data_IF_660161164902
#
_entry.id   IF_660161164902
#
_cell.length_a   1.000
_cell.length_b   1.000
_cell.length_c   1.000
_cell.angle_alpha   90.00
_cell.angle_beta   90.00
_cell.angle_gamma   90.00
#
_symmetry.space_group_name_H-M   'P 1'
#
loop_
_entity.id
_entity.type
_entity.pdbx_description
1 polymer ?
#
# COMPACT_ATOMS: atom_id res chain seq x y z
N UNK A 1 9.12 -19.95 17.26
CA UNK A 1 7.83 -19.34 18.00
C UNK A 1 6.89 -19.26 16.84
N UNK A 2 6.47 -20.45 16.67
CA UNK A 2 5.31 -20.66 15.65
C UNK A 2 3.77 -20.38 16.65
N UNK A 3 3.27 -18.89 16.19
CA UNK A 3 2.14 -18.75 15.70
C UNK A 3 1.26 -19.56 14.85
N UNK A 4 0.68 -20.08 15.41
CA UNK A 4 -0.16 -21.38 14.14
C UNK A 4 -1.27 -20.21 13.37
N UNK A 5 -0.40 -19.77 12.16
CA UNK A 5 -1.04 -19.24 10.68
C UNK A 5 -2.14 -19.75 10.79
N UNK A 6 -3.40 -19.08 10.82
CA UNK A 6 -4.80 -19.39 10.66
C UNK A 6 -5.12 -19.70 9.29
N UNK A 7 -5.13 -21.25 8.62
CA UNK A 7 -5.50 -21.65 7.26
C UNK A 7 -5.98 -20.81 6.75
N UNK A 8 -5.62 -20.14 5.51
CA UNK A 8 -6.29 -19.32 4.90
C UNK A 8 -6.44 -19.97 3.64
N UNK A 9 -7.77 -20.22 3.04
CA UNK A 9 -8.96 -20.83 2.39
C UNK A 9 -9.61 -19.89 1.01
N UNK A 10 -8.70 -18.59 0.49
CA UNK A 10 -8.95 -18.24 -0.45
C UNK A 10 -8.72 -18.90 -2.20
N UNK A 11 -9.87 -19.68 -2.63
CA UNK A 11 -10.16 -20.22 -4.08
C UNK A 11 -10.75 -19.61 -5.18
N UNK A 12 -10.46 -18.39 -5.02
CA UNK A 12 -11.22 -17.35 -6.14
C UNK A 12 -10.02 -16.79 -6.74
N UNK A 13 -9.16 -17.45 -7.07
CA UNK A 13 -8.06 -16.84 -8.24
C UNK A 13 -8.41 -17.11 -9.61
N UNK A 14 -9.76 -17.78 -10.06
CA UNK A 14 -10.08 -17.85 -11.66
C UNK A 14 -11.26 -16.50 -11.48
N UNK A 15 -11.59 -16.29 -10.75
CA UNK A 15 -12.93 -15.43 -10.48
C UNK A 15 -12.11 -13.84 -10.55
N UNK A 16 -10.67 -13.64 -9.82
CA UNK A 16 -10.03 -12.34 -9.84
C UNK A 16 -9.47 -12.53 -11.16
N UNK A 17 -9.33 -12.73 -12.30
CA UNK A 17 -9.05 -12.89 -13.71
C UNK A 17 -10.25 -12.37 -14.46
N UNK A 18 -11.52 -13.25 -14.24
CA UNK A 18 -12.51 -12.81 -14.74
C UNK A 18 -12.94 -11.61 -14.63
N UNK A 19 -13.03 -10.98 -13.38
CA UNK A 19 -12.93 -9.35 -12.57
C UNK A 19 -12.40 -8.28 -13.55
N UNK A 20 -10.85 -9.13 -13.62
CA UNK A 20 -10.20 -8.21 -13.92
C UNK A 20 -10.32 -7.64 -15.93
N UNK A 21 -10.87 -8.92 -16.16
CA UNK A 21 -11.47 -8.82 -17.71
C UNK A 21 -12.42 -7.99 -18.29
N UNK A 22 -13.38 -8.50 -17.66
CA UNK A 22 -14.30 -7.05 -17.55
C UNK A 22 -14.44 -5.98 -17.43
N UNK A 23 -13.03 -5.69 -16.23
CA UNK A 23 -13.08 -3.98 -16.15
C UNK A 23 -12.23 -3.56 -16.95
N UNK A 24 -11.30 -4.39 -17.53
CA UNK A 24 -10.42 -4.04 -19.19
C UNK A 24 -11.31 -3.84 -20.25
N UNK A 25 -12.68 -4.73 -20.27
CA UNK A 25 -13.49 -3.99 -20.93
C UNK A 25 -14.23 -2.84 -20.90
N UNK A 26 -14.46 -3.29 -19.53
CA UNK A 26 -15.20 -1.15 -19.47
C UNK A 26 -14.80 0.15 -19.34
N UNK A 27 -13.60 -0.76 -18.98
CA UNK A 27 -12.20 0.75 -18.88
C UNK A 27 -12.14 0.96 -20.44
N UNK A 28 -11.92 0.17 -21.50
CA UNK A 28 -11.70 0.86 -22.88
C UNK A 28 -13.29 1.05 -23.54
N UNK A 29 -14.00 0.94 -22.63
CA UNK A 29 -15.34 1.19 -23.26
C UNK A 29 -15.84 2.96 -22.95
N UNK A 30 -15.70 3.44 -21.73
CA UNK A 30 -15.61 4.20 -20.81
C UNK A 30 -14.90 5.62 -20.90
N UNK A 31 -13.33 5.49 -21.42
CA UNK A 31 -12.47 6.42 -22.46
C UNK A 31 -11.24 6.88 -21.14
N UNK A 32 -12.13 5.93 -19.36
CA UNK A 32 -11.37 6.19 -18.18
C UNK A 32 -12.10 5.60 -17.03
N UNK A 33 -11.85 5.76 -15.61
CA UNK A 33 -12.59 5.08 -14.63
C UNK A 33 -14.28 4.72 -14.77
N UNK A 34 -14.80 3.87 -14.77
CA UNK A 34 -15.58 2.77 -15.54
C UNK A 34 -16.54 3.00 -14.11
N UNK A 35 -16.57 4.58 -13.54
CA UNK A 35 -17.45 4.32 -12.08
C UNK A 35 -18.75 3.75 -11.80
N UNK A 36 -19.55 3.73 -13.14
CA UNK A 36 -21.12 3.07 -13.19
C UNK A 36 -20.25 1.59 -12.81
N UNK A 37 -19.95 1.13 -13.68
CA UNK A 37 -19.53 -0.82 -13.46
C UNK A 37 -18.99 -1.02 -12.30
N UNK A 38 -18.14 -0.16 -11.53
CA UNK A 38 -17.41 -0.54 -10.30
C UNK A 38 -18.50 -0.47 -9.54
N UNK A 39 -19.37 0.22 -9.41
CA UNK A 39 -20.75 0.29 -8.74
C UNK A 39 -21.30 -0.42 -8.74
N UNK A 40 -21.98 -0.91 -9.64
CA UNK A 40 -22.76 -1.87 -10.20
C UNK A 40 -22.42 -3.12 -9.81
N UNK A 41 -20.61 -3.75 -10.11
CA UNK A 41 -19.84 -4.69 -9.52
C UNK A 41 -19.77 -5.17 -7.79
N UNK A 42 -19.67 -4.23 -7.32
CA UNK A 42 -19.19 -3.60 -5.90
C UNK A 42 -20.58 -4.15 -5.13
N UNK A 43 -21.76 -3.31 -5.40
CA UNK A 43 -23.46 -3.47 -5.01
C UNK A 43 -23.70 -4.85 -5.53
N UNK A 44 -23.22 -5.66 -6.39
CA UNK A 44 -23.73 -7.01 -6.52
C UNK A 44 -23.02 -7.78 -5.35
N UNK A 45 -21.81 -7.59 -5.40
CA UNK A 45 -21.37 -8.24 -4.00
C UNK A 45 -21.64 -8.12 -2.70
N UNK A 46 -22.41 -6.85 -2.51
CA UNK A 46 -23.09 -7.37 -1.48
C UNK A 46 -22.44 -6.16 0.06
N UNK A 47 -21.85 -5.27 -0.87
CA UNK A 47 -21.18 -4.21 -0.42
C UNK A 47 -21.87 -2.56 0.07
N UNK A 48 -22.13 -2.16 0.93
CA UNK A 48 -22.07 -0.90 1.39
C UNK A 48 -21.51 -0.06 0.13
N UNK A 49 -22.03 0.75 -1.32
CA UNK A 49 -21.52 1.13 -2.33
C UNK A 49 -21.27 2.66 -2.10
N UNK A 50 -20.26 3.60 -1.55
CA UNK A 50 -20.31 5.07 -1.84
C UNK A 50 -19.45 5.90 -3.09
N UNK A 51 -19.42 7.45 -3.83
CA UNK A 51 -18.79 7.76 -4.45
C UNK A 51 -18.55 9.00 -3.86
N UNK A 52 -17.07 9.28 -4.24
CA UNK A 52 -16.68 10.40 -3.80
C UNK A 52 -16.21 11.33 -4.84
N UNK A 53 -16.60 12.73 -5.67
CA UNK A 53 -16.38 12.93 -6.65
C UNK A 53 -15.47 13.93 -6.07
N UNK A 54 -14.13 14.52 -6.55
CA UNK A 54 -13.02 15.49 -6.73
C UNK A 54 -12.91 16.05 -7.36
N UNK A 55 -12.33 17.76 -7.29
CA UNK A 55 -11.50 18.45 -8.37
C UNK A 55 -10.19 18.92 -7.69
N UNK A 56 -9.06 19.17 -8.24
CA UNK A 56 -8.19 20.07 -7.44
C UNK A 56 -6.98 20.81 -8.98
N UNK A 57 -6.89 21.88 -8.48
CA UNK A 57 -6.38 23.14 -9.30
C UNK A 57 -4.75 22.55 -9.40
N UNK A 58 -4.24 22.15 -9.80
CA UNK A 58 -2.37 22.02 -10.20
C UNK A 58 -1.80 23.42 -9.86
N UNK A 59 -0.96 23.82 -9.16
CA UNK A 59 -0.06 25.19 -9.30
C UNK A 59 0.68 25.22 -10.43
N UNK A 60 0.92 24.07 -11.47
CA UNK A 60 1.54 24.07 -12.59
C UNK A 60 0.97 23.33 -13.75
N UNK A 61 0.67 23.68 -15.21
CA UNK A 61 0.11 22.41 -16.15
C UNK A 61 0.96 21.38 -15.76
N UNK A 62 0.40 20.32 -16.14
CA UNK A 62 0.93 19.16 -16.50
C UNK A 62 1.31 18.54 -17.88
N UNK A 63 2.63 18.02 -17.92
CA UNK A 63 3.64 18.22 -19.01
C UNK A 63 3.10 17.34 -20.38
N UNK A 64 1.63 16.90 -19.87
CA UNK A 64 0.75 15.90 -20.37
C UNK A 64 -0.17 16.80 -21.56
N UNK A 65 -0.90 17.48 -20.23
CA UNK A 65 -2.12 18.32 -20.61
C UNK A 65 -2.09 19.66 -20.01
N UNK A 66 -2.35 20.41 -21.31
CA UNK A 66 -2.82 21.58 -20.47
C UNK A 66 -3.43 22.12 -19.40
N UNK A 67 -3.84 21.03 -18.66
CA UNK A 67 -5.15 21.33 -17.62
C UNK A 67 -4.36 21.95 -16.54
N UNK A 68 -5.22 22.84 -15.91
CA UNK A 68 -5.13 23.26 -14.13
C UNK A 68 -5.59 22.58 -13.54
N UNK A 69 -6.59 22.47 -14.04
CA UNK A 69 -7.93 21.49 -13.16
C UNK A 69 -8.09 19.66 -13.40
N UNK A 70 -7.32 18.71 -12.32
CA UNK A 70 -7.73 17.58 -12.38
C UNK A 70 -9.09 17.22 -12.00
N UNK A 71 -9.95 16.48 -12.43
CA UNK A 71 -11.07 15.88 -11.81
C UNK A 71 -10.96 14.21 -11.55
N UNK A 72 -11.68 14.02 -10.55
CA UNK A 72 -11.97 12.11 -10.48
C UNK A 72 -12.55 12.22 -9.64
N UNK A 73 -12.95 10.53 -9.66
CA UNK A 73 -14.05 10.06 -8.68
C UNK A 73 -14.14 8.67 -8.30
N UNK A 74 -13.61 8.94 -6.94
CA UNK A 74 -13.09 7.66 -5.94
C UNK A 74 -14.30 6.92 -5.94
N UNK A 75 -14.22 5.61 -5.79
CA UNK A 75 -15.46 4.81 -5.42
C UNK A 75 -15.12 3.99 -4.15
N UNK A 76 -15.65 3.57 -3.35
CA UNK A 76 -15.31 2.50 -2.14
C UNK A 76 -16.61 1.63 -1.82
N UNK A 77 -16.35 0.68 -1.39
CA UNK A 77 -17.43 -0.15 -0.71
C UNK A 77 -16.57 -0.71 1.04
N UNK A 78 -17.82 -0.81 1.53
CA UNK A 78 -17.75 -0.84 2.82
C UNK A 78 -18.38 -2.22 3.44
N UNK A 79 -17.37 -3.55 3.27
CA UNK A 79 -18.35 -4.34 4.02
C UNK A 79 -18.28 -4.33 5.95
N UNK A 80 -19.66 -4.28 5.95
CA UNK A 80 -19.68 -4.11 7.56
C UNK A 80 -19.36 -5.80 8.62
N UNK A 81 -18.36 -5.51 9.38
CA UNK A 81 -18.07 -6.75 10.03
C UNK A 81 -19.44 -7.06 10.80
N UNK A 82 -19.35 -8.69 11.26
CA UNK A 82 -20.41 -9.02 11.53
C UNK A 82 -20.84 -9.58 12.99
N UNK A 83 -19.57 -9.27 13.08
CA UNK A 83 -18.76 -9.27 15.04
C UNK A 83 -18.89 -8.49 15.73
N UNK A 84 -19.10 -7.00 15.03
CA UNK A 84 -18.33 -6.04 15.94
C UNK A 84 -19.23 -4.65 15.21
N UNK A 85 -19.28 -3.45 16.18
CA UNK A 85 -19.82 -2.10 16.50
C UNK A 85 -19.44 -1.75 15.42
N UNK A 86 -18.76 -1.98 14.27
CA UNK A 86 -18.20 -0.96 13.13
C UNK A 86 -17.36 0.45 13.75
N UNK A 87 -16.56 0.04 15.04
CA UNK A 87 -15.92 1.01 15.16
C UNK A 87 -14.48 1.12 14.89
N UNK A 88 -14.24 0.28 14.23
CA UNK A 88 -12.13 0.12 13.52
C UNK A 88 -12.79 -0.53 11.89
N UNK A 89 -11.59 -0.04 11.61
CA UNK A 89 -11.77 -0.67 9.50
C UNK A 89 -10.39 -0.84 9.41
N UNK A 90 -10.21 -1.27 8.16
CA UNK A 90 -9.12 -1.97 7.29
C UNK A 90 -9.41 -1.43 6.03
N UNK A 91 -8.20 -1.23 5.14
CA UNK A 91 -8.57 -0.86 4.08
C UNK A 91 -7.91 -1.55 2.99
N UNK A 92 -8.55 -1.76 1.95
CA UNK A 92 -7.67 -2.30 0.54
C UNK A 92 -7.87 -1.55 -0.44
N UNK A 93 -6.45 -0.95 -0.68
CA UNK A 93 -7.04 -0.20 -1.58
C UNK A 93 -6.18 -0.53 -3.17
N UNK A 94 -6.62 0.02 -4.37
CA UNK A 94 -6.20 0.18 -5.42
C UNK A 94 -6.25 1.26 -6.55
N UNK A 95 -5.27 2.10 -6.65
CA UNK A 95 -5.38 3.21 -7.57
C UNK A 95 -5.32 2.58 -8.86
N UNK A 96 -6.12 3.80 -10.11
CA UNK A 96 -6.27 3.59 -10.98
C UNK A 96 -5.52 4.89 -11.31
N UNK A 97 -4.52 4.81 -12.59
CA UNK A 97 -4.46 6.08 -13.06
C UNK A 97 -4.33 5.65 -14.73
N UNK A 98 -4.69 6.82 -15.69
CA UNK A 98 -4.22 6.86 -16.79
C UNK A 98 -3.19 5.78 -17.40
N UNK A 99 -3.40 5.46 -18.02
CA UNK A 99 -1.81 4.38 -18.45
C UNK A 99 -1.29 3.36 -17.30
N UNK A 100 -1.83 2.96 -16.58
CA UNK A 100 -1.52 2.20 -15.50
C UNK A 100 -2.25 0.67 -15.32
N UNK A 101 -1.83 -0.34 -15.65
CA UNK A 101 -2.01 -1.59 -16.15
C UNK A 101 -2.47 -2.60 -14.36
N UNK A 102 -3.52 -1.47 -13.79
CA UNK A 102 -3.68 -2.43 -12.40
C UNK A 102 -5.08 -3.28 -12.47
N UNK A 103 -5.48 -3.65 -13.65
CA UNK A 103 -6.97 -3.93 -13.84
C UNK A 103 -6.56 -5.32 -13.12
N UNK A 104 -5.62 -6.03 -13.41
CA UNK A 104 -5.59 -7.28 -12.21
C UNK A 104 -5.59 -7.09 -10.49
N UNK A 105 -5.20 -5.94 -10.15
CA UNK A 105 -5.42 -5.65 -8.70
C UNK A 105 -6.85 -5.49 -8.59
N UNK A 106 -7.34 -4.40 -9.21
CA UNK A 106 -8.89 -4.65 -9.26
C UNK A 106 -9.70 -5.75 -9.05
N UNK A 107 -9.17 -6.72 -9.79
CA UNK A 107 -10.00 -8.60 -10.27
C UNK A 107 -9.40 -8.90 -8.75
N UNK A 108 -8.51 -8.70 -8.31
CA UNK A 108 -8.11 -9.33 -7.04
C UNK A 108 -8.62 -8.71 -5.39
N UNK A 109 -8.91 -7.62 -5.72
CA UNK A 109 -9.57 -6.69 -4.57
C UNK A 109 -11.01 -7.32 -4.54
N UNK A 110 -11.65 -7.39 -5.63
CA UNK A 110 -13.26 -7.46 -6.27
C UNK A 110 -13.09 -9.27 -6.09
N UNK A 111 -12.74 -10.11 -6.09
CA UNK A 111 -12.63 -11.01 -5.68
C UNK A 111 -12.89 -11.97 -4.35
N UNK A 112 -11.46 -10.90 -3.28
CA UNK A 112 -11.38 -10.72 -2.55
C UNK A 112 -12.50 -10.28 -1.14
N UNK A 113 -12.75 -9.39 -2.07
CA UNK A 113 -14.59 -8.50 -1.26
C UNK A 113 -16.06 -9.73 -1.29
N UNK A 114 -15.91 -10.54 -2.33
CA UNK A 114 -16.90 -11.61 -2.72
C UNK A 114 -16.48 -12.82 -1.69
N UNK A 115 -14.94 -12.96 -1.77
CA UNK A 115 -14.90 -13.98 -0.68
C UNK A 115 -14.75 -13.87 0.74
N UNK A 116 -14.61 -12.23 1.29
CA UNK A 116 -14.62 -11.75 2.68
C UNK A 116 -16.08 -11.76 3.52
N UNK A 117 -17.36 -11.38 2.05
CA UNK A 117 -18.63 -11.11 2.46
C UNK A 117 -19.31 -12.48 2.95
N UNK A 118 -18.38 -13.64 2.60
CA UNK A 118 -19.33 -14.99 3.10
C UNK A 118 -18.65 -15.60 4.49
N UNK A 119 -17.39 -14.64 4.64
CA UNK A 119 -16.10 -14.95 6.09
C UNK A 119 -17.19 -14.23 7.52
N UNK A 120 -17.27 -15.42 8.89
CA UNK A 120 -18.11 -14.64 9.64
C UNK A 120 -17.04 -13.97 10.41
N UNK A 121 -15.61 -13.97 10.45
CA UNK A 121 -14.90 -14.19 11.31
C UNK A 121 -14.18 -12.95 11.64
N UNK A 122 -14.86 -11.49 10.53
CA UNK A 122 -14.28 -10.19 10.96
C UNK A 122 -14.94 -9.32 11.82
N UNK A 123 -13.59 -8.87 12.42
CA UNK A 123 -13.92 -8.19 13.79
C UNK A 123 -14.15 -6.21 13.73
N UNK A 124 -12.98 -6.45 12.39
CA UNK A 124 -13.24 -5.04 11.99
C UNK A 124 -14.06 -4.66 10.43
N UNK A 125 -14.28 -3.46 10.05
CA UNK A 125 -15.31 -2.98 8.87
C UNK A 125 -13.94 -3.19 7.47
N UNK A 126 -13.74 -3.46 6.30
CA UNK A 126 -13.35 -3.56 5.16
C UNK A 126 -13.79 -3.08 4.34
N UNK A 127 -12.84 -1.54 4.23
CA UNK A 127 -13.31 -0.74 2.86
C UNK A 127 -12.41 -1.20 1.69
N UNK A 128 -12.90 -1.34 0.67
CA UNK A 128 -11.91 -1.47 -0.39
C UNK A 128 -12.09 -0.53 -1.41
N UNK A 129 -11.14 0.35 -1.55
CA UNK A 129 -11.42 1.87 -2.15
C UNK A 129 -10.14 1.61 -3.36
N UNK A 130 -11.16 2.59 -4.59
CA UNK A 130 -10.68 2.41 -5.81
C UNK A 130 -10.77 4.09 -6.09
N UNK A 131 -9.18 4.33 -6.00
CA UNK A 131 -9.13 5.96 -6.24
C UNK A 131 -8.64 6.19 -7.81
N UNK A 132 -8.79 7.52 -7.96
CA UNK A 132 -8.81 7.67 -9.50
C UNK A 132 -7.27 8.67 -9.52
N UNK A 133 -6.53 9.09 -10.02
CA UNK A 133 -5.16 9.64 -9.83
C UNK A 133 -4.56 9.39 -9.10
N UNK A 134 -4.70 8.21 -8.58
CA UNK A 134 -3.43 7.35 -7.77
C UNK A 134 -3.59 8.76 -6.48
N UNK A 135 -2.18 8.74 -5.81
CA UNK A 135 -2.36 10.13 -4.72
C UNK A 135 -3.17 11.08 -4.61
N UNK A 136 -3.44 11.87 -5.97
CA UNK A 136 -4.35 12.72 -5.82
C UNK A 136 -5.62 12.34 -5.37
N UNK A 137 -6.27 11.47 -5.97
CA UNK A 137 -7.95 10.84 -5.42
C UNK A 137 -7.63 9.95 -3.93
N UNK A 138 -6.13 9.31 -3.53
CA UNK A 138 -6.20 8.69 -2.14
C UNK A 138 -5.95 9.94 -1.29
N UNK A 139 -5.45 11.14 -1.55
CA UNK A 139 -5.52 12.57 -0.63
C UNK A 139 -6.83 13.19 -0.20
N UNK A 140 -7.75 13.03 -1.45
CA UNK A 140 -9.17 13.52 -1.48
C UNK A 140 -9.84 12.87 -0.79
N UNK A 141 -9.78 11.43 -0.78
CA UNK A 141 -10.67 10.43 -0.01
C UNK A 141 -9.92 10.91 1.49
N UNK A 142 -9.05 10.54 1.98
CA UNK A 142 -8.40 10.41 3.24
C UNK A 142 -8.99 12.03 3.80
N UNK A 143 -8.65 13.08 3.54
CA UNK A 143 -8.85 14.44 3.81
C UNK A 143 -11.05 14.29 4.01
N UNK A 144 -11.61 13.22 3.11
CA UNK A 144 -12.86 13.97 3.70
C UNK A 144 -13.29 12.69 4.73
N UNK A 145 -12.13 11.52 4.56
CA UNK A 145 -12.77 10.72 5.54
C UNK A 145 -12.68 11.03 6.98
N UNK A 146 -11.50 12.30 7.26
CA UNK A 146 -10.79 12.66 8.55
C UNK A 146 -11.49 13.87 8.58
N UNK A 147 -12.59 14.52 7.71
CA UNK A 147 -13.29 15.91 7.75
C UNK A 147 -12.21 17.08 7.94
N UNK A 148 -11.33 16.77 7.30
CA UNK A 148 -10.11 18.43 7.35
C UNK A 148 -9.90 18.41 5.56
N UNK A 149 -9.21 19.68 5.40
CA UNK A 149 -8.69 19.92 4.39
C UNK A 149 -7.78 20.82 4.65
N UNK A 150 -6.28 19.94 4.09
CA UNK A 150 -4.98 20.53 3.98
C UNK A 150 -4.37 20.71 2.87
N UNK A 151 -4.52 20.16 1.83
CA UNK A 151 -4.10 20.40 0.42
C UNK A 151 -5.20 21.37 -0.48
N UNK A 152 -6.16 21.53 0.10
CA UNK A 152 -7.43 22.74 -0.43
C UNK A 152 -8.15 22.16 -1.58
N UNK A 153 -8.04 20.59 -1.72
CA UNK A 153 -9.53 20.00 -2.53
C UNK A 153 -10.37 20.41 -2.22
N UNK A 154 -11.05 20.43 -3.07
CA UNK A 154 -12.80 20.37 -3.42
C UNK A 154 -13.24 19.10 -3.14
N UNK A 155 -13.86 18.55 -2.12
CA UNK A 155 -14.31 17.23 -2.18
C UNK A 155 -15.82 17.21 -2.03
N UNK A 156 -16.21 16.10 -2.36
CA UNK A 156 -18.07 16.08 -2.25
C UNK A 156 -17.98 15.70 -0.96
N UNK A 157 -19.58 15.72 -0.37
CA UNK A 157 -19.72 15.02 1.13
C UNK A 157 -19.53 13.73 1.03
N UNK A 158 -18.83 13.06 2.01
CA UNK A 158 -18.96 12.15 2.60
C UNK A 158 -20.29 10.96 2.61
N UNK A 159 -20.85 10.59 2.02
CA UNK A 159 -22.09 10.11 2.09
C UNK A 159 -22.02 8.33 3.22
N UNK A 160 -20.61 7.91 3.31
CA UNK A 160 -20.30 6.72 3.82
C UNK A 160 -19.07 6.79 4.61
N UNK A 161 -19.18 6.70 6.04
CA UNK A 161 -17.96 5.92 6.99
C UNK A 161 -17.98 4.94 7.22
N UNK A 162 -16.71 4.50 7.28
CA UNK A 162 -16.79 3.38 8.68
C UNK A 162 -15.98 3.64 9.97
N UNK A 163 -16.00 3.01 11.07
CA UNK A 163 -15.49 3.13 12.43
C UNK A 163 -13.30 3.90 11.82
N UNK A 164 -12.88 4.06 12.72
CA UNK A 164 -11.13 4.55 12.86
C UNK A 164 -10.71 3.59 12.32
N UNK A 165 -9.64 3.93 10.77
CA UNK A 165 -8.87 3.38 10.18
C UNK A 165 -7.64 2.37 10.88
N UNK A 166 -7.53 1.70 11.23
CA UNK A 166 -6.44 0.82 11.88
C UNK A 166 -5.42 0.73 11.01
N UNK A 167 -5.28 0.11 9.95
CA UNK A 167 -4.03 -0.49 9.02
C UNK A 167 -4.96 0.09 7.33
N UNK A 168 -3.94 0.25 6.44
CA UNK A 168 -3.92 0.27 4.96
C UNK A 168 -3.01 -1.01 4.13
N UNK A 169 -3.88 -1.49 3.30
CA UNK A 169 -2.90 -2.29 2.32
C UNK A 169 -3.58 -2.10 0.85
N UNK A 170 -2.39 -1.06 -0.01
CA UNK A 170 -2.61 -1.06 -1.05
C UNK A 170 -1.86 -1.61 -1.86
N UNK A 171 -2.58 -2.16 -3.23
CA UNK A 171 -2.20 -2.66 -4.21
C UNK A 171 -1.67 -2.28 -5.34
N UNK A 172 -0.80 -2.65 -6.31
CA UNK A 172 -0.77 -2.02 -7.31
C UNK A 172 -0.49 -3.35 -8.22
N UNK A 173 -0.43 -3.86 -9.52
CA UNK A 173 -0.37 -4.72 -10.06
C UNK A 173 0.25 -4.64 -11.53
N UNK A 174 1.18 -4.24 -12.02
CA UNK A 174 1.96 -3.76 -13.25
C UNK A 174 1.57 -4.35 -14.29
N UNK A 175 1.67 -5.95 -14.03
CA UNK A 175 1.57 -6.72 -15.48
C UNK A 175 0.44 -8.06 -15.05
N UNK A 176 0.08 -8.75 -16.19
CA UNK A 176 -0.92 -9.57 -16.18
C UNK A 176 -0.23 -10.89 -15.64
N UNK A 177 0.93 -10.61 -15.49
CA UNK A 177 1.60 -12.30 -14.97
C UNK A 177 2.41 -11.49 -14.06
N UNK A 178 1.93 -12.56 -12.39
CA UNK A 178 2.83 -11.94 -11.39
C UNK A 178 3.53 -12.66 -10.92
N UNK A 179 5.46 -12.20 -11.09
CA UNK A 179 6.36 -12.95 -10.95
C UNK A 179 6.61 -12.54 -9.22
N UNK A 180 6.87 -11.86 -8.72
CA UNK A 180 7.09 -11.52 -7.14
C UNK A 180 6.79 -9.60 -7.11
N UNK A 181 6.41 -9.98 -5.43
CA UNK A 181 6.10 -8.58 -5.46
C UNK A 181 7.11 -7.92 -4.71
N UNK A 182 7.20 -6.72 -5.55
CA UNK A 182 7.78 -5.40 -4.56
C UNK A 182 6.97 -4.64 -3.58
N UNK A 183 8.17 -4.25 -1.93
CA UNK A 183 7.18 -3.77 -1.01
C UNK A 183 7.40 -2.50 -0.93
N UNK A 184 7.02 -1.31 -1.03
CA UNK A 184 7.24 0.02 -1.37
C UNK A 184 6.59 0.23 0.19
N UNK A 185 7.49 1.10 0.83
CA UNK A 185 7.43 1.37 2.50
C UNK A 185 7.43 3.02 2.82
N UNK A 186 8.34 3.41 1.67
CA UNK A 186 8.89 5.05 1.80
C UNK A 186 7.50 5.71 1.19
N UNK A 187 7.17 6.26 2.96
CA UNK A 187 5.82 7.94 2.73
C UNK A 187 6.55 8.92 2.77
N UNK A 188 5.55 9.98 2.58
CA UNK A 188 5.66 11.48 2.60
C UNK A 188 6.70 11.89 3.80
N UNK A 189 7.67 12.67 3.02
CA UNK A 189 8.97 13.43 4.06
C UNK A 189 9.17 12.51 4.66
N UNK A 190 9.80 11.07 4.31
CA UNK A 190 10.44 9.94 5.14
C UNK A 190 9.60 9.16 5.90
N UNK A 191 8.62 9.56 6.22
CA UNK A 191 7.75 8.56 7.26
C UNK A 191 7.70 7.22 6.87
N UNK A 192 7.82 6.20 7.50
CA UNK A 192 7.61 4.83 7.35
C UNK A 192 6.49 4.35 8.41
N UNK A 193 5.93 3.41 8.05
CA UNK A 193 5.10 2.60 8.52
C UNK A 193 5.67 1.78 9.87
N UNK A 194 5.33 1.51 10.83
CA UNK A 194 5.69 0.46 11.34
C UNK A 194 5.87 -1.29 10.72
N UNK A 195 7.35 -0.99 11.31
CA UNK A 195 8.14 -2.73 11.10
C UNK A 195 7.66 -3.64 11.44
N UNK A 196 6.74 -4.23 12.20
CA UNK A 196 6.24 -5.11 12.78
C UNK A 196 5.01 -5.70 10.95
N UNK A 197 4.60 -4.85 10.38
CA UNK A 197 3.36 -4.31 9.13
C UNK A 197 4.41 -5.18 8.09
N UNK A 198 5.66 -4.71 7.71
CA UNK A 198 6.35 -5.02 6.77
C UNK A 198 7.21 -6.64 6.75
N UNK A 199 7.31 -6.82 8.52
CA UNK A 199 7.94 -8.49 9.11
C UNK A 199 6.44 -9.27 8.97
N UNK A 200 5.40 -8.85 9.51
CA UNK A 200 3.87 -9.42 8.76
C UNK A 200 4.06 -9.91 7.14
N UNK A 201 4.20 -8.80 6.34
CA UNK A 201 4.45 -9.45 5.15
C UNK A 201 5.50 -10.34 4.51
N UNK A 202 6.49 -10.10 4.89
CA UNK A 202 7.36 -10.82 5.07
C UNK A 202 7.29 -12.62 5.13
N UNK A 203 6.44 -12.54 6.47
CA UNK A 203 6.23 -13.82 7.00
C UNK A 203 5.35 -14.45 6.13
N UNK A 204 3.96 -13.90 5.54
CA UNK A 204 3.32 -14.34 4.69
C UNK A 204 4.03 -14.88 3.40
N UNK A 205 5.30 -13.82 2.81
CA UNK A 205 5.78 -14.18 1.77
C UNK A 205 6.03 -15.91 1.68
N UNK A 206 6.77 -15.77 2.99
CA UNK A 206 7.91 -16.83 2.99
C UNK A 206 6.57 -18.29 3.10
N UNK A 207 5.75 -18.14 4.36
CA UNK A 207 4.68 -18.92 4.29
C UNK A 207 4.49 -19.51 3.22
N UNK A 208 4.18 -18.76 2.33
CA UNK A 208 3.11 -19.36 0.49
C UNK A 208 4.71 -19.09 -0.59
N UNK A 209 5.68 -19.06 -0.29
CA UNK A 209 6.70 -19.66 -1.37
C UNK A 209 6.94 -18.40 -2.08
N UNK A 210 6.22 -17.42 -1.96
CA UNK A 210 6.22 -15.93 -2.65
C UNK A 210 7.83 -15.32 -2.55
N UNK A 211 8.24 -14.94 -3.96
CA UNK A 211 9.36 -14.30 -3.73
C UNK A 211 9.00 -12.91 -3.94
N UNK A 212 9.50 -11.77 -2.83
CA UNK A 212 9.30 -10.80 -2.43
C UNK A 212 10.85 -9.92 -2.62
N UNK A 213 10.71 -8.86 -2.71
CA UNK A 213 11.55 -8.03 -2.96
C UNK A 213 11.50 -6.51 -2.49
N UNK A 214 12.50 -5.83 -2.23
CA UNK A 214 12.74 -4.53 -1.47
C UNK A 214 13.75 -3.36 -2.44
N UNK A 215 13.40 -2.38 -3.07
CA UNK A 215 13.30 -1.77 -3.85
C UNK A 215 14.03 -2.33 -5.25
N UNK A 216 13.18 -3.65 -5.41
CA UNK A 216 13.29 -4.11 -6.95
C UNK A 216 14.59 -5.43 -6.85
N UNK A 217 15.02 -5.48 -5.90
CA UNK A 217 16.35 -6.20 -5.04
C UNK A 217 15.78 -7.59 -4.75
N UNK A 218 16.07 -8.40 -5.01
CA UNK A 218 16.41 -10.00 -4.44
C UNK A 218 16.88 -10.36 -3.33
N UNK A 219 16.18 -10.80 -2.45
CA UNK A 219 16.98 -11.25 -1.32
C UNK A 219 18.13 -12.25 -1.74
N UNK A 220 19.44 -12.26 -1.39
CA UNK A 220 20.57 -13.13 -1.26
C UNK A 220 20.33 -13.99 -0.19
N UNK A 221 21.40 -15.15 -0.39
CA UNK A 221 21.17 -16.48 1.12
C UNK A 221 22.18 -16.05 1.64
N UNK A 222 23.59 -15.57 0.57
CA UNK A 222 24.64 -16.13 0.74
C UNK A 222 25.16 -14.74 1.31
N UNK A 223 24.89 -14.58 2.63
CA UNK A 223 25.25 -13.18 3.67
C UNK A 223 26.20 -12.57 3.38
N UNK A 224 27.11 -14.20 3.87
CA UNK A 224 28.78 -13.79 4.43
C UNK A 224 29.54 -13.26 3.54
N UNK A 225 29.03 -13.11 2.55
CA UNK A 225 29.99 -12.79 0.84
C UNK A 225 30.03 -11.36 0.65
N UNK A 226 31.41 -10.64 0.56
CA UNK A 226 31.24 -9.13 0.15
C UNK A 226 30.45 -8.96 -0.79
N UNK A 227 30.04 -9.44 -1.93
CA UNK A 227 28.87 -8.92 -3.22
C UNK A 227 27.83 -9.20 -2.23
N UNK A 228 27.07 -10.08 -1.45
CA UNK A 228 25.89 -9.62 -0.61
C UNK A 228 25.89 -8.52 0.18
N UNK A 229 26.84 -8.13 0.51
CA UNK A 229 27.40 -6.60 1.75
C UNK A 229 27.28 -6.12 0.79
N UNK A 230 27.69 -5.81 -0.39
CA UNK A 230 27.50 -4.56 -1.46
C UNK A 230 25.98 -4.46 -2.18
N UNK A 231 25.21 -5.64 -2.29
CA UNK A 231 24.04 -5.31 -2.43
C UNK A 231 23.28 -5.23 -1.54
N UNK A 232 22.91 -5.52 -0.13
CA UNK A 232 22.50 -4.80 0.67
C UNK A 232 22.72 -3.86 1.53
N UNK A 233 23.89 -2.69 1.11
CA UNK A 233 24.19 -1.69 0.56
C UNK A 233 23.54 -0.85 -0.22
N UNK A 234 23.48 -1.25 -1.06
CA UNK A 234 22.90 -0.62 -2.67
C UNK A 234 21.91 -0.52 -2.48
N UNK A 235 20.82 -1.50 -1.20
CA UNK A 235 19.87 -1.38 -1.47
C UNK A 235 19.09 -0.74 -0.35
N UNK A 236 20.06 -0.21 0.28
CA UNK A 236 20.08 0.47 1.94
C UNK A 236 19.88 1.98 0.94
N UNK A 237 20.99 1.81 0.36
CA UNK A 237 21.37 3.25 -0.39
C UNK A 237 19.83 3.74 -1.33
N UNK A 238 19.86 2.93 -1.94
CA UNK A 238 18.03 3.27 -2.91
C UNK A 238 16.59 3.09 -1.83
N UNK A 239 16.91 3.21 -0.60
CA UNK A 239 16.03 3.43 0.38
C UNK A 239 15.90 4.76 0.85
N UNK A 240 17.39 5.01 1.42
CA UNK A 240 18.18 6.64 1.58
C UNK A 240 17.50 7.63 0.73
N UNK A 241 18.31 7.29 -0.60
CA UNK A 241 17.95 8.21 -1.87
C UNK A 241 16.14 8.73 -1.71
N UNK A 242 15.26 7.37 -2.39
CA UNK A 242 13.75 7.32 -2.11
C UNK A 242 13.84 8.28 -1.21
N UNK A 243 13.68 7.77 0.22
CA UNK A 243 13.02 8.74 1.48
C UNK A 243 13.64 9.86 1.94
N UNK A 244 14.57 10.25 1.24
CA UNK A 244 15.60 11.45 1.40
C UNK A 244 14.50 12.81 -0.38
N UNK A 245 13.92 11.64 -0.99
CA UNK A 245 13.12 12.40 -1.83
C UNK A 245 12.08 13.09 -1.22
N UNK A 246 11.24 12.97 0.03
CA UNK A 246 10.43 13.11 0.41
C UNK A 246 8.88 12.81 -0.47
N UNK A 247 9.04 12.40 -1.58
CA UNK A 247 7.89 11.93 -2.09
C UNK A 247 7.70 10.40 -1.66
N UNK A 248 5.86 10.26 -1.33
CA UNK A 248 5.61 8.50 -1.49
C UNK A 248 5.88 8.03 -2.50
N UNK A 249 6.08 6.84 -2.41
CA UNK A 249 6.27 5.66 -3.53
C UNK A 249 4.67 4.86 -4.08
N UNK A 250 3.73 5.46 -3.16
CA UNK A 250 2.70 4.95 -3.51
C UNK A 250 2.00 5.26 -2.48
N UNK A 251 0.36 5.29 -2.52
CA UNK A 251 -0.68 5.44 -1.68
C UNK A 251 -0.81 5.60 -0.62
N UNK A 252 0.33 4.12 0.06
CA UNK A 252 0.44 4.24 1.37
C UNK A 252 1.33 5.47 2.17
N UNK A 253 1.61 5.62 1.69
CA UNK A 253 2.65 6.95 1.95
C UNK A 253 1.97 8.40 2.30
N UNK A 254 0.32 7.98 2.12
CA UNK A 254 -0.65 9.46 2.75
C UNK A 254 -0.96 8.66 3.90
N UNK A 255 -1.62 7.63 4.21
CA UNK A 255 -2.06 6.76 5.01
C UNK A 255 -1.59 7.29 6.28
N UNK A 256 0.68 7.26 6.16
CA UNK A 256 1.02 7.80 7.39
C UNK A 256 0.44 8.77 8.25
N UNK A 257 0.48 9.79 7.48
CA UNK A 257 0.12 11.14 7.90
C UNK A 257 -1.12 11.35 8.88
N UNK A 258 -2.01 10.62 8.77
CA UNK A 258 -3.16 10.33 9.79
C UNK A 258 -2.45 9.38 10.83
N UNK A 259 -1.38 9.16 11.18
CA UNK A 259 -0.85 7.37 11.97
C UNK A 259 -1.76 6.49 11.37
N UNK A 260 -1.99 6.35 10.49
CA UNK A 260 -2.48 5.25 9.73
C UNK A 260 -1.57 3.94 9.51
N UNK A 261 -0.81 2.44 9.65
CA UNK A 261 -0.28 1.84 9.42
C UNK A 261 -0.50 1.50 8.06
N UNK A 262 0.61 1.88 7.36
CA UNK A 262 -0.18 1.25 5.37
C UNK A 262 1.13 0.68 4.60
N UNK A 263 0.93 0.15 3.53
CA UNK A 263 2.05 -0.81 2.72
C UNK A 263 1.65 -0.75 1.39
N UNK A 264 2.56 -0.86 0.41
CA UNK A 264 2.26 -0.46 -0.86
C UNK A 264 2.67 -1.63 -1.22
N UNK A 265 2.29 -2.93 -2.18
CA UNK A 265 2.38 -4.07 -2.37
C UNK A 265 2.40 -4.05 -4.22
N UNK A 266 3.38 -4.09 -4.66
CA UNK A 266 3.43 -4.25 -5.99
C UNK A 266 3.92 -5.84 -6.73
N UNK A 267 2.94 -6.02 -7.65
CA UNK A 267 3.56 -6.98 -8.54
C UNK A 267 4.04 -6.80 -9.73
N UNK A 268 5.42 -7.42 -10.07
CA UNK A 268 6.08 -7.05 -10.78
C UNK A 268 6.10 -8.58 -11.92
N UNK A 269 6.46 -8.10 -12.79
CA UNK A 269 7.07 -9.39 -14.12
C UNK A 269 8.37 -9.43 -14.30
N UNK A 270 9.70 -9.37 -13.30
CA UNK A 270 11.00 -9.34 -13.50
C UNK A 270 11.56 -10.56 -13.18
N UNK A 271 10.99 -11.43 -12.70
CA UNK A 271 11.34 -12.79 -12.59
C UNK A 271 10.86 -13.78 -13.57
N UNK A 272 10.83 -13.82 -14.53
CA UNK A 272 10.52 -14.75 -15.59
C UNK A 272 10.16 -16.04 -15.64
N UNK A 273 11.02 -16.49 -14.59
CA UNK A 273 11.26 -17.94 -13.94
C UNK A 273 9.76 -18.75 -13.40
N UNK A 274 9.22 -17.61 -12.54
CA UNK A 274 8.49 -18.14 -11.35
C UNK A 274 7.29 -17.58 -12.07
N UNK A 275 6.33 -17.87 -11.51
CA UNK A 275 4.63 -17.58 -11.99
C UNK A 275 3.59 -17.95 -10.84
N UNK A 276 3.34 -16.87 -10.44
CA UNK A 276 2.01 -17.23 -9.26
C UNK A 276 1.11 -17.40 -9.63
N UNK A 277 0.13 -17.77 -8.79
CA UNK A 277 -1.56 -18.02 -9.37
C UNK A 277 -1.91 -16.98 -8.49
N UNK A 278 -3.00 -16.43 -8.95
CA UNK A 278 -3.80 -15.82 -8.70
C UNK A 278 -4.28 -16.16 -6.85
N UNK A 279 -4.77 -17.12 -6.97
CA UNK A 279 -5.22 -17.79 -5.49
C UNK A 279 -3.88 -17.23 -4.19
N UNK A 280 -2.83 -18.35 -4.82
CA UNK A 280 -2.20 -17.69 -3.70
C UNK A 280 -1.49 -16.35 -3.43
N UNK A 281 -1.60 -15.12 -4.17
CA UNK A 281 -1.75 -14.31 -4.16
C UNK A 281 -2.69 -14.01 -2.81
N UNK A 282 -4.37 -13.79 -3.65
CA UNK A 282 -5.02 -14.05 -2.45
C UNK A 282 -5.57 -14.55 -1.20
N UNK A 283 -4.57 -15.52 -1.07
CA UNK A 283 -4.38 -16.23 0.13
C UNK A 283 -3.25 -15.90 1.17
N UNK A 284 -2.83 -15.15 0.73
CA UNK A 284 -1.35 -14.00 1.33
C UNK A 284 -2.53 -12.70 1.43
N UNK A 285 -2.77 -12.35 0.82
CA UNK A 285 -3.48 -10.87 0.98
C UNK A 285 -4.51 -11.21 1.98
N UNK A 286 -5.68 -12.30 2.23
CA UNK A 286 -6.63 -13.04 3.36
C UNK A 286 -5.91 -13.17 4.29
N UNK A 287 -3.97 -13.48 4.39
CA UNK A 287 -3.57 -13.69 5.68
C UNK A 287 -3.16 -12.94 6.50
N UNK A 288 -3.16 -11.80 6.09
CA UNK A 288 -2.57 -9.91 6.47
C UNK A 288 -3.71 -10.00 7.21
N UNK A 289 -5.10 -9.30 5.82
CA UNK A 289 -5.94 -9.11 6.51
C UNK A 289 -6.58 -10.04 8.03
N UNK A 290 -6.76 -11.22 7.93
CA UNK A 290 -7.04 -11.94 9.36
C UNK A 290 -5.24 -11.65 10.08
N UNK A 291 -4.82 -11.13 10.16
CA UNK A 291 -3.69 -10.93 11.36
C UNK A 291 -3.92 -9.65 11.87
N UNK A 292 -4.37 -8.56 10.81
CA UNK A 292 -4.54 -7.37 10.95
C UNK A 292 -5.96 -7.25 11.72
N UNK A 293 -7.11 -7.82 11.39
CA UNK A 293 -8.75 -8.10 12.12
C UNK A 293 -8.41 -8.03 13.46
N UNK A 294 -7.67 -9.67 14.01
CA UNK A 294 -7.01 -9.70 15.09
C UNK A 294 -6.18 -8.82 16.06
N UNK A 295 -5.69 -7.71 15.24
CA UNK A 295 -4.78 -7.23 16.54
C UNK A 295 -5.82 -6.15 17.64
N UNK A 296 -6.20 -6.17 18.56
CA UNK A 296 -6.50 -5.52 19.68
C UNK A 296 -6.82 -4.11 19.42
N UNK A 297 -5.01 -3.79 19.28
CA UNK A 297 -4.42 -2.89 19.60
C UNK A 297 -3.65 -2.60 18.34
N UNK A 298 -3.37 -0.61 18.05
CA UNK A 298 -2.83 -0.15 17.42
C UNK A 298 -0.91 -0.95 16.97
N UNK A 299 -0.31 -1.11 15.90
CA UNK A 299 1.15 -0.99 15.97
C UNK A 299 1.78 -0.61 16.76
N UNK A 300 2.22 -0.41 17.69
CA UNK A 300 2.98 0.47 18.84
C UNK A 300 4.15 -0.11 19.40
N UNK A 301 4.92 -1.17 19.06
CA UNK A 301 6.31 -1.46 20.12
C UNK A 301 6.92 -1.95 18.87
N UNK A 302 7.07 -2.02 17.99
CA UNK A 302 8.12 -1.59 17.05
C UNK A 302 8.69 -0.37 16.10
N UNK A 303 9.93 -0.18 15.49
CA UNK A 303 10.39 0.86 15.54
C UNK A 303 9.60 1.39 14.01
N UNK A 304 9.65 3.04 14.37
CA UNK A 304 9.28 3.72 12.88
C UNK A 304 10.44 4.43 12.50
N UNK A 305 11.41 4.15 12.77
CA UNK A 305 12.84 4.86 12.04
C UNK A 305 13.82 3.34 11.71
N UNK A 306 13.78 3.24 10.47
CA UNK A 306 14.88 1.85 10.05
C UNK A 306 15.20 2.16 8.65
N UNK A 307 16.30 1.21 8.45
CA UNK A 307 16.28 0.74 7.06
C UNK A 307 16.54 -0.44 6.67
N UNK A 308 15.81 -0.64 5.83
CA UNK A 308 16.09 -2.30 4.71
C UNK A 308 17.27 -2.11 4.01
N UNK A 309 18.06 -3.24 4.32
CA UNK A 309 18.92 -3.84 3.54
C UNK A 309 18.19 -4.63 3.13
N UNK A 310 17.55 -5.50 3.45
CA UNK A 310 16.71 -6.78 2.85
C UNK A 310 15.27 -6.95 3.40
N UNK A 311 14.59 -7.26 3.01
CA UNK A 311 13.33 -7.84 3.39
C UNK A 311 12.80 -8.38 4.73
N UNK A 312 13.97 -9.73 5.23
CA UNK A 312 14.18 -10.02 6.68
C UNK A 312 15.39 -9.31 8.07
N UNK A 313 15.58 -8.09 7.08
CA UNK A 313 17.33 -7.56 8.08
C UNK A 313 17.17 -5.96 7.96
N UNK A 314 16.48 -5.81 9.11
CA UNK A 314 16.72 -4.00 9.07
C UNK A 314 17.50 -3.21 10.18
N UNK A 315 18.06 -2.41 9.67
CA UNK A 315 19.17 -1.32 10.56
C UNK A 315 18.38 -0.30 11.54
N UNK A 316 18.09 -0.44 12.69
CA UNK A 316 17.55 0.29 13.60
C UNK A 316 18.54 2.02 13.68
N UNK A 317 17.07 2.81 14.33
CA UNK A 317 17.95 3.98 14.14
C UNK A 317 18.90 4.09 15.12
N UNK A 318 18.98 3.33 16.45
CA UNK A 318 20.16 3.43 17.30
C UNK A 318 21.41 2.96 16.57
N UNK A 319 21.62 2.29 15.37
CA UNK A 319 23.04 2.02 14.87
C UNK A 319 23.58 3.00 14.24
N UNK A 320 22.60 3.67 13.49
CA UNK A 320 23.12 4.85 11.74
C UNK A 320 23.36 6.35 13.02
N UNK A 321 22.66 6.11 14.03
CA UNK A 321 21.93 7.98 14.11
C UNK A 321 23.43 7.72 14.80
N UNK A 322 24.37 7.25 15.98
CA UNK A 322 25.90 7.54 16.04
C UNK A 322 26.81 8.15 15.11
N UNK A 323 26.46 7.24 14.17
CA UNK A 323 27.21 7.44 12.61
C UNK A 323 27.07 9.04 12.26
N UNK A 324 25.80 9.25 11.74
CA UNK A 324 25.61 10.43 11.68
C UNK A 324 26.04 11.89 12.46
N UNK A 325 25.78 11.52 13.76
CA UNK A 325 26.14 12.19 14.70
C UNK A 325 27.79 12.83 14.82
N UNK A 326 28.92 11.58 14.69
CA UNK A 326 30.28 11.77 14.76
C UNK A 326 30.27 12.97 13.01
N UNK A 327 29.57 12.53 11.86
CA UNK A 327 29.93 13.20 10.93
C UNK A 327 29.21 14.62 10.74
N UNK A 328 28.48 15.02 11.62
CA UNK A 328 27.60 16.44 11.86
C UNK A 328 28.72 17.20 13.13
N UNK A 329 29.45 16.46 13.63
CA UNK A 329 30.16 16.80 15.04
C UNK A 329 31.95 16.98 14.68
N UNK A 330 32.17 16.41 13.08
CA UNK A 330 33.26 16.92 12.21
C UNK A 330 32.86 18.68 11.88
N UNK A 331 31.83 18.84 11.23
CA UNK A 331 31.45 19.81 11.07
C UNK A 331 31.36 21.00 11.84
N UNK A 332 30.80 20.50 13.02
CA UNK A 332 30.66 21.97 13.82
C UNK A 332 31.80 22.00 14.50
N UNK A 333 33.06 21.40 15.10
CA UNK A 333 34.38 21.51 15.69
C UNK A 333 35.15 21.92 14.41
N UNK A 334 34.77 21.79 12.83
CA UNK A 334 35.27 22.88 11.91
C UNK A 334 35.02 23.97 12.24
N UNK A 335 33.85 24.41 11.99
CA UNK A 335 33.22 25.50 12.18
C UNK A 335 33.82 26.21 13.65
N UNK A 336 33.57 25.76 14.63
CA UNK A 336 34.42 26.27 15.78
C UNK A 336 35.61 26.91 15.72
N UNK A 337 36.62 25.78 14.78
CA UNK A 337 37.94 26.42 14.90
C UNK A 337 38.66 27.41 13.89
N UNK A 338 37.29 27.80 12.74
CA UNK A 338 37.11 29.11 12.08
C UNK A 338 36.59 30.49 12.47
N UNK A 339 36.04 30.22 13.45
CA UNK A 339 35.35 31.49 14.69
C UNK A 339 36.01 32.02 15.44
N UNK A 340 37.34 31.40 15.69
CA UNK A 340 38.12 31.73 16.80
C UNK A 340 39.20 32.78 16.14
N UNK A 341 39.03 33.07 14.68
CA UNK A 341 40.25 33.95 14.76
C UNK A 341 39.07 34.82 13.87
#
# INVERSE_FOLDING_TARGET
>A
MGSTMVEEQFVHGEKALSYAREFAGARKKAGGAPVAWLEDTMRNLGLEVYTQTFSRTLPFPDEATERFLVKGTNVYGILRAPRAASTESLVLSVPISEGARNNQALGLMLALASYFRGQIYWAKDIIFLVNEHDLIGMEAWLEAYHDVNITGLTTSVMMGRAGAIQAAVSLEMSSDVITSFDLAVEGLNGQLPNLDLVNLFNAFCQKNSLLCTIQGKLQRSDWDSLPAYMHSLQTMMLMVLKQGSGRPQGDHGLFLRYHIEAITVRGINSFRQYKYDMSTIGKTLEGIFRKLNNLLERLHQSYFFYLLPSLSRFVSIGIYMPALGFLVLILVLKISFYGTV
#
